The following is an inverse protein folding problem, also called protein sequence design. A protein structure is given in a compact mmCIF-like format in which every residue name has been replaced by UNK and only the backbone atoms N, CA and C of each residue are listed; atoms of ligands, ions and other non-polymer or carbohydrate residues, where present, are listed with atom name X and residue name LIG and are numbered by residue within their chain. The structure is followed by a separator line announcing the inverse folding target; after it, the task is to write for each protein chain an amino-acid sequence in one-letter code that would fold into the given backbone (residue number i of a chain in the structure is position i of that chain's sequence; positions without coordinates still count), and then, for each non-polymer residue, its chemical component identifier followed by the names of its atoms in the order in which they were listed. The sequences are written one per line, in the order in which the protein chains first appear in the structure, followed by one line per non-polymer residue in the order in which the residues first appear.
data_IF_490783414718
#
_entry.id   IF_490783414718
#
_cell.length_a   1.000
_cell.length_b   1.000
_cell.length_c   1.000
_cell.angle_alpha   90.00
_cell.angle_beta   90.00
_cell.angle_gamma   90.00
#
_symmetry.space_group_name_H-M   'P 1'
#
loop_
_entity.id
_entity.type
_entity.pdbx_description
1 polymer ?
#
# COMPACT_ATOMS: atom_id res chain seq x y z
N UNK A 1 -2.28 -22.62 -4.19
CA UNK A 1 -2.23 -21.82 -5.76
C UNK A 1 -0.72 -22.68 -6.00
N UNK A 2 -0.92 -22.69 -7.62
CA UNK A 2 0.17 -23.20 -8.30
C UNK A 2 1.78 -22.60 -8.04
N UNK A 3 1.49 -21.15 -8.39
CA UNK A 3 2.31 -20.23 -8.35
C UNK A 3 3.32 -19.77 -6.74
N UNK A 4 2.83 -20.16 -5.76
CA UNK A 4 3.11 -20.72 -4.42
C UNK A 4 4.10 -22.12 -4.20
N UNK A 5 3.42 -22.62 -4.67
CA UNK A 5 4.01 -24.34 -4.96
C UNK A 5 5.53 -24.07 -5.33
N UNK A 6 5.62 -23.11 -6.63
CA UNK A 6 6.87 -22.96 -7.80
C UNK A 6 7.33 -22.04 -6.41
N UNK A 7 7.43 -21.21 -6.11
CA UNK A 7 8.36 -20.42 -5.31
C UNK A 7 9.28 -21.22 -4.06
N UNK A 8 8.09 -21.87 -3.41
CA UNK A 8 8.55 -22.67 -2.29
C UNK A 8 9.34 -23.55 -2.59
N UNK A 9 9.17 -23.84 -3.81
CA UNK A 9 10.32 -25.60 -4.37
C UNK A 9 11.36 -24.60 -4.93
N UNK A 10 11.61 -23.40 -5.31
CA UNK A 10 12.74 -23.04 -5.63
C UNK A 10 13.77 -22.44 -4.56
N UNK A 11 12.78 -22.18 -3.68
CA UNK A 11 13.36 -21.89 -2.39
C UNK A 11 14.42 -23.24 -1.44
N UNK A 12 13.53 -24.16 -1.72
CA UNK A 12 14.10 -25.74 -1.42
C UNK A 12 15.34 -25.85 -2.12
N UNK A 13 15.25 -26.10 -3.44
CA UNK A 13 16.60 -25.95 -4.33
C UNK A 13 17.78 -25.00 -4.48
N UNK A 14 17.58 -23.95 -3.22
CA UNK A 14 18.44 -22.66 -2.39
C UNK A 14 18.85 -22.09 -3.80
N UNK A 15 18.51 -21.62 -4.42
CA UNK A 15 18.89 -20.73 -5.92
C UNK A 15 17.85 -19.57 -5.13
N UNK A 16 18.81 -18.38 -5.65
CA UNK A 16 18.49 -17.16 -5.66
C UNK A 16 17.97 -16.93 -6.61
N UNK A 17 16.81 -15.62 -6.08
CA UNK A 17 15.91 -15.12 -7.38
C UNK A 17 15.48 -13.87 -7.19
N UNK A 18 15.32 -13.26 -8.18
CA UNK A 18 15.10 -11.93 -8.22
C UNK A 18 13.56 -11.59 -9.03
N UNK A 19 12.66 -11.29 -8.99
CA UNK A 19 11.28 -10.92 -8.81
C UNK A 19 11.09 -9.70 -9.69
N UNK A 20 10.81 -9.53 -10.81
CA UNK A 20 9.83 -8.11 -10.71
C UNK A 20 8.69 -7.93 -11.75
N UNK A 21 7.53 -6.88 -10.94
CA UNK A 21 6.37 -6.88 -11.06
C UNK A 21 6.07 -5.76 -11.46
N UNK A 22 5.02 -5.52 -12.22
CA UNK A 22 4.29 -4.26 -12.43
C UNK A 22 3.58 -3.77 -11.40
N UNK A 23 3.45 -2.45 -10.40
CA UNK A 23 2.91 -1.98 -9.68
C UNK A 23 1.48 -2.57 -10.06
N UNK A 24 0.49 -3.30 -9.17
CA UNK A 24 -0.77 -3.84 -9.15
C UNK A 24 -1.75 -3.91 -7.94
N UNK A 25 -3.12 -3.75 -7.70
CA UNK A 25 -3.61 -3.35 -6.87
C UNK A 25 -3.51 -4.53 -5.70
N UNK A 26 -3.49 -6.29 -6.46
CA UNK A 26 -3.42 -7.28 -6.32
C UNK A 26 -2.29 -7.93 -5.21
N UNK A 27 -1.56 -7.35 -5.92
CA UNK A 27 -0.03 -8.07 -4.94
C UNK A 27 0.58 -8.41 -3.69
N UNK A 28 -0.39 -7.82 -2.87
CA UNK A 28 0.06 -8.25 -1.33
C UNK A 28 0.66 -9.31 -1.17
N UNK A 29 -0.96 -10.46 -1.36
CA UNK A 29 -0.33 -11.96 -1.12
C UNK A 29 0.81 -12.35 -1.59
N UNK A 30 1.38 -11.60 -2.74
CA UNK A 30 2.74 -12.24 -3.59
C UNK A 30 4.07 -11.52 -2.67
N UNK A 31 4.41 -9.75 -1.94
CA UNK A 31 4.66 -9.63 -1.70
C UNK A 31 5.33 -10.14 -0.32
N UNK A 32 4.01 -10.70 0.26
CA UNK A 32 4.18 -11.47 1.64
C UNK A 32 4.63 -12.60 1.22
N UNK A 33 4.27 -13.21 0.59
CA UNK A 33 4.99 -14.77 -0.23
C UNK A 33 6.58 -14.93 -0.56
N UNK A 34 6.83 -13.82 -1.35
CA UNK A 34 8.18 -13.83 -1.33
C UNK A 34 9.37 -13.07 -0.10
N UNK A 35 8.88 -12.26 0.45
CA UNK A 35 9.55 -11.76 1.55
C UNK A 35 9.76 -13.10 2.36
N UNK A 36 8.68 -13.65 2.73
CA UNK A 36 9.01 -14.61 3.95
C UNK A 36 9.89 -15.74 3.33
N UNK A 37 10.08 -15.99 2.01
CA UNK A 37 10.87 -16.87 1.11
C UNK A 37 12.43 -15.91 1.03
N UNK A 38 12.27 -14.46 1.57
CA UNK A 38 13.91 -14.06 1.33
C UNK A 38 13.80 -13.91 -0.25
N UNK A 39 13.41 -13.84 -0.97
CA UNK A 39 13.38 -13.36 -2.61
C UNK A 39 13.46 -11.84 -2.86
N UNK A 40 14.13 -11.61 -3.77
CA UNK A 40 14.29 -10.32 -4.07
C UNK A 40 13.31 -9.80 -4.69
N UNK A 41 12.70 -8.34 -4.51
CA UNK A 41 11.27 -7.84 -5.17
C UNK A 41 11.57 -6.73 -5.54
N UNK A 42 11.52 -6.50 -7.01
CA UNK A 42 11.03 -5.15 -7.68
C UNK A 42 9.59 -5.05 -8.11
N UNK A 43 9.44 -3.71 -7.80
CA UNK A 43 7.94 -3.29 -8.43
C UNK A 43 8.15 -1.83 -8.54
N UNK A 44 7.80 -1.90 -10.34
CA UNK A 44 7.85 -1.29 -11.11
C UNK A 44 6.63 -0.10 -11.32
N UNK A 45 7.04 1.64 -11.69
CA UNK A 45 5.52 2.15 -12.12
C UNK A 45 5.28 1.81 -13.65
N UNK A 46 3.77 1.21 -13.49
CA UNK A 46 3.07 1.08 -14.70
C UNK A 46 3.42 1.51 -15.70
N UNK A 47 3.42 3.39 -15.34
CA UNK A 47 3.27 4.25 -16.50
C UNK A 47 4.42 4.18 -17.27
N UNK A 48 5.18 4.19 -16.72
CA UNK A 48 7.44 4.05 -17.06
C UNK A 48 7.26 2.64 -17.65
N UNK A 49 6.79 1.62 -17.64
CA UNK A 49 6.66 0.19 -17.80
C UNK A 49 6.06 0.51 -19.24
N UNK A 50 4.92 1.45 -19.33
CA UNK A 50 4.23 1.53 -20.42
C UNK A 50 5.13 2.12 -21.69
N UNK A 51 5.61 3.37 -21.66
CA UNK A 51 6.49 4.02 -22.18
C UNK A 51 7.25 3.49 -22.91
N UNK A 52 8.29 2.17 -22.31
CA UNK A 52 9.53 1.93 -22.92
C UNK A 52 8.89 0.76 -23.72
N UNK A 53 7.61 0.07 -24.10
CA UNK A 53 7.16 -0.64 -24.80
C UNK A 53 7.21 -0.28 -26.37
N UNK A 54 7.85 -0.99 -27.16
CA UNK A 54 8.02 -0.92 -28.55
C UNK A 54 6.84 -1.46 -29.37
N UNK A 55 6.17 -2.34 -28.87
CA UNK A 55 4.72 -2.63 -29.67
C UNK A 55 3.52 -2.03 -29.26
N UNK A 56 2.58 -1.75 -29.76
CA UNK A 56 0.75 -1.27 -29.59
C UNK A 56 0.49 -2.60 -29.53
N UNK A 57 0.45 -3.86 -29.93
CA UNK A 57 -0.21 -4.85 -29.46
C UNK A 57 0.37 -5.46 -27.79
N UNK A 58 -0.34 -5.72 -26.82
CA UNK A 58 -0.52 -5.98 -25.60
C UNK A 58 -1.01 -7.70 -25.15
N UNK A 59 0.34 -8.41 -25.35
CA UNK A 59 0.29 -9.77 -24.79
C UNK A 59 0.72 -10.24 -23.48
N UNK A 60 0.81 -11.09 -22.26
CA UNK A 60 1.19 -11.13 -21.00
C UNK A 60 2.61 -11.70 -21.47
N UNK A 61 3.00 -12.14 -22.54
CA UNK A 61 4.10 -13.04 -22.81
C UNK A 61 5.13 -11.68 -23.11
N UNK A 62 4.70 -10.97 -23.66
CA UNK A 62 5.72 -9.89 -24.30
C UNK A 62 5.53 -8.55 -23.32
N UNK A 63 4.66 -8.85 -22.13
CA UNK A 63 5.21 -7.83 -21.14
C UNK A 63 6.15 -8.68 -20.17
N UNK A 64 5.86 -10.31 -20.25
CA UNK A 64 6.71 -10.62 -19.32
C UNK A 64 8.42 -10.30 -19.69
N UNK A 65 8.14 -10.66 -20.79
CA UNK A 65 9.88 -10.33 -21.83
C UNK A 65 10.31 -9.07 -21.92
N UNK A 66 9.22 -7.98 -21.67
CA UNK A 66 9.89 -6.58 -21.12
C UNK A 66 9.97 -6.24 -20.03
N UNK A 67 9.58 -6.79 -18.91
CA UNK A 67 9.58 -6.75 -17.22
C UNK A 67 10.93 -7.56 -17.41
N UNK A 68 11.46 -8.69 -17.79
CA UNK A 68 13.02 -9.90 -17.57
C UNK A 68 13.56 -8.54 -18.20
N UNK A 69 13.68 -8.29 -19.00
CA UNK A 69 14.50 -7.24 -20.11
C UNK A 69 15.23 -6.01 -19.41
N UNK A 70 14.16 -5.59 -18.59
CA UNK A 70 14.13 -4.18 -17.71
C UNK A 70 15.31 -4.52 -16.31
N UNK A 71 14.74 -6.20 -15.98
CA UNK A 71 15.32 -6.53 -14.80
C UNK A 71 16.98 -6.43 -15.12
N UNK A 72 16.99 -7.79 -16.18
CA UNK A 72 18.69 -7.78 -16.79
C UNK A 72 19.63 -6.81 -17.23
N UNK A 73 19.20 -5.54 -17.54
CA UNK A 73 19.38 -4.20 -18.14
C UNK A 73 20.03 -3.56 -16.70
N UNK A 74 19.35 -3.68 -15.46
CA UNK A 74 19.38 -2.88 -14.51
C UNK A 74 18.27 -1.54 -14.37
N UNK A 75 17.60 -1.27 -15.93
CA UNK A 75 16.63 -0.29 -16.23
C UNK A 75 15.29 -0.74 -15.35
N UNK A 76 14.89 -1.34 -14.77
CA UNK A 76 13.60 -1.17 -13.98
C UNK A 76 13.30 -0.34 -13.19
N UNK A 77 12.54 0.12 -13.63
CA UNK A 77 11.67 1.53 -13.06
C UNK A 77 11.52 1.46 -11.68
N UNK A 78 11.92 0.87 -10.92
CA UNK A 78 11.89 0.58 -9.23
C UNK A 78 11.09 1.80 -8.52
N UNK A 79 9.87 1.74 -8.40
CA UNK A 79 8.89 2.36 -7.51
C UNK A 79 9.30 2.19 -5.85
N UNK A 80 9.37 2.72 -4.90
CA UNK A 80 9.47 2.74 -3.86
C UNK A 80 8.56 2.22 -2.93
N UNK A 81 8.54 1.36 -2.60
CA UNK A 81 7.11 0.31 -1.93
C UNK A 81 7.62 0.34 -0.33
N UNK A 82 6.68 0.75 0.19
CA UNK A 82 6.55 0.63 1.70
C UNK A 82 6.46 -0.81 2.59
N UNK A 83 7.80 -0.95 3.43
CA UNK A 83 7.59 -1.77 4.51
C UNK A 83 6.45 -2.11 5.14
N UNK A 84 5.76 -3.58 5.24
CA UNK A 84 4.36 -4.06 5.82
C UNK A 84 4.33 -3.40 6.90
N UNK A 85 5.55 -2.66 7.77
CA UNK A 85 5.43 -2.40 9.09
C UNK A 85 4.75 -0.66 8.66
N UNK A 86 5.76 -0.26 7.95
CA UNK A 86 5.47 1.43 7.38
C UNK A 86 3.68 1.06 6.76
N UNK A 87 3.35 -0.05 6.30
CA UNK A 87 1.96 -0.06 5.30
C UNK A 87 1.10 -0.37 6.81
N UNK A 88 1.38 -0.73 7.90
CA UNK A 88 0.19 -1.03 8.99
C UNK A 88 0.02 0.09 9.93
N UNK A 89 1.36 0.76 9.86
CA UNK A 89 1.14 2.39 10.72
C UNK A 89 0.21 3.36 10.23
N UNK A 90 0.82 2.98 8.35
CA UNK A 90 -0.18 3.83 7.56
C UNK A 90 -1.87 3.73 8.31
N UNK A 91 -1.88 2.18 8.04
CA UNK A 91 -3.40 2.10 8.24
C UNK A 91 -3.76 2.57 9.58
N UNK A 92 -2.75 2.67 10.41
CA UNK A 92 -4.01 3.04 11.67
C UNK A 92 -3.84 4.51 11.85
N UNK A 93 -3.02 5.36 11.10
CA UNK A 93 -3.03 6.78 10.94
C UNK A 93 -4.22 7.43 9.82
N UNK A 94 -4.68 6.34 9.13
CA UNK A 94 -5.80 6.74 8.28
C UNK A 94 -7.01 6.40 9.17
N UNK A 95 -6.82 5.25 10.14
CA UNK A 95 -8.36 4.97 11.19
C UNK A 95 -8.18 6.10 12.09
N UNK A 96 -6.93 6.43 12.36
CA UNK A 96 -7.47 7.63 13.35
C UNK A 96 -8.06 8.88 12.92
N UNK A 97 -7.25 9.64 12.14
CA UNK A 97 -7.81 10.58 10.88
C UNK A 97 -9.32 10.68 10.67
N UNK A 98 -9.87 9.42 10.53
CA UNK A 98 -11.57 8.72 9.89
C UNK A 98 -11.70 9.19 11.16
N UNK A 99 -11.95 8.53 12.84
CA UNK A 99 -12.57 8.76 13.76
C UNK A 99 -12.35 10.53 14.42
N UNK A 100 -10.73 10.62 14.18
CA UNK A 100 -11.44 12.42 14.55
C UNK A 100 -12.35 13.25 13.47
N UNK A 101 -12.23 12.67 12.31
CA UNK A 101 -13.52 13.58 11.62
C UNK A 101 -14.94 13.22 12.14
N UNK A 102 -15.10 12.07 12.35
CA UNK A 102 -16.50 11.47 12.71
C UNK A 102 -16.73 12.15 14.20
N UNK A 103 -15.64 12.10 15.40
CA UNK A 103 -16.05 12.94 16.13
C UNK A 103 -16.47 14.60 15.93
N UNK A 104 -15.34 15.39 14.73
CA UNK A 104 -16.11 16.46 14.82
C UNK A 104 -17.30 16.97 13.84
N UNK A 105 -17.48 15.81 13.40
CA UNK A 105 -18.72 15.89 12.56
C UNK A 105 -19.99 16.51 13.93
N UNK A 106 -19.48 14.63 14.44
CA UNK A 106 -20.91 14.51 15.72
C UNK A 106 -20.57 15.65 16.65
N UNK A 107 -19.63 16.56 16.83
CA UNK A 107 -19.61 17.84 17.91
C UNK A 107 -20.45 18.72 17.51
N UNK A 108 -19.69 19.35 16.23
CA UNK A 108 -20.91 20.26 15.16
C UNK A 108 -22.48 20.03 15.25
N UNK A 109 -22.57 18.80 15.14
CA UNK A 109 -24.06 18.02 15.00
C UNK A 109 -24.45 18.71 16.26
N UNK A 110 -23.96 18.01 17.44
CA UNK A 110 -24.58 18.30 18.40
C UNK A 110 -24.91 19.90 19.36
N UNK A 111 -24.02 21.07 18.70
CA UNK A 111 -23.71 22.18 18.76
C UNK A 111 -24.80 22.74 18.30
N UNK A 112 -25.39 22.24 17.02
CA UNK A 112 -26.43 22.81 15.50
C UNK A 112 -27.79 22.27 16.49
N UNK A 113 -27.86 21.37 17.51
CA UNK A 113 -28.93 20.73 17.36
C UNK A 113 -29.12 21.57 18.91
N UNK A 114 -28.31 22.12 19.92
CA UNK A 114 -28.15 22.88 21.09
C UNK A 114 -28.67 24.18 20.57
N UNK A 115 -27.88 24.79 19.57
CA UNK A 115 -28.61 25.87 19.04
C UNK A 115 -30.13 26.05 18.81
N UNK A 116 -30.50 25.38 18.14
CA UNK A 116 -31.59 25.13 17.36
C UNK A 116 -32.84 25.16 19.04
N UNK A 117 -32.30 24.60 20.32
CA UNK A 117 -33.44 25.03 21.39
C UNK A 117 -32.81 26.11 21.82
N UNK A 118 -32.12 27.17 21.19
CA UNK A 118 -31.97 28.02 22.12
C UNK A 118 -30.54 27.92 23.40
N UNK A 119 -29.88 26.99 23.51
CA UNK A 119 -28.93 26.37 24.14
C UNK A 119 -27.54 27.31 23.78
N UNK A 120 -27.31 28.10 24.33
CA UNK A 120 -25.88 28.68 23.30
C UNK A 120 -24.35 28.18 24.56
N UNK A 121 -23.95 27.09 24.25
CA UNK A 121 -22.99 26.22 24.99
C UNK A 121 -21.59 27.54 24.81
N UNK A 122 -20.94 27.54 25.69
CA UNK A 122 -19.58 28.18 25.99
C UNK A 122 -18.49 27.31 25.44
N UNK A 123 -17.52 28.00 24.99
CA UNK A 123 -16.69 27.25 24.39
C UNK A 123 -15.66 26.70 25.20
N UNK A 124 -15.99 26.06 26.61
CA UNK A 124 -15.02 25.58 27.77
C UNK A 124 -15.47 23.88 27.65
N UNK A 125 -16.04 23.05 26.62
CA UNK A 125 -15.92 21.98 27.40
C UNK A 125 -15.44 21.06 26.58
N UNK A 126 -14.76 21.15 25.90
CA UNK A 126 -14.14 20.20 24.81
C UNK A 126 -12.66 19.93 25.13
N UNK A 127 -12.00 20.40 26.00
CA UNK A 127 -10.70 20.14 26.59
C UNK A 127 -10.40 20.14 28.16
N UNK A 128 -10.74 18.93 28.27
CA UNK A 128 -9.99 18.16 29.52
C UNK A 128 -8.56 17.87 29.49
N UNK A 129 -8.27 18.47 29.86
CA UNK A 129 -6.41 17.77 30.38
C UNK A 129 -5.74 17.02 30.72
N UNK A 130 -6.41 15.67 30.08
CA UNK A 130 -5.94 14.37 30.15
C UNK A 130 -4.05 14.22 30.12
N UNK A 131 -3.80 14.65 31.62
CA UNK A 131 -2.42 14.47 31.83
C UNK A 131 -1.53 14.16 33.69
N UNK A 132 -1.46 12.42 33.32
CA UNK A 132 -1.39 12.61 34.94
C UNK A 132 0.00 13.32 35.95
N UNK A 133 -0.64 13.64 36.97
CA UNK A 133 0.17 14.28 38.03
C UNK A 133 0.80 12.73 38.58
#
# INVERSE_FOLDING_TARGET
MEAEKFYRDLKQRGVSVRVGIEATGYARWFERLLAELGFELWIGDAAEIKTKRVRKQKTDRQDAQLLLKLLWEDRFPRIWVPSPANRDLRQLLWHRHRLVQMRMRIMNQLQAAAMNEGLRRKPGLWSERDGPS
#
